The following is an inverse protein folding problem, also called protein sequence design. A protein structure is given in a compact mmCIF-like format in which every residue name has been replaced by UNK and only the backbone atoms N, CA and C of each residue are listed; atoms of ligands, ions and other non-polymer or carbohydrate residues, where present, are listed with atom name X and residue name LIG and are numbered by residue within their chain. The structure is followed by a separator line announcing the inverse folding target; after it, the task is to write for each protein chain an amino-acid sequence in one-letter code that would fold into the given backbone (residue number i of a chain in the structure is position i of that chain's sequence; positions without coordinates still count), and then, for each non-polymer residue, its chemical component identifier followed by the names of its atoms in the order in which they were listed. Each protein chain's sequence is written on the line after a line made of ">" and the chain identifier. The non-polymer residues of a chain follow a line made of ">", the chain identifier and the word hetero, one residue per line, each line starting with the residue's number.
data_IF_684383760910
#
_entry.id   IF_684383760910
#
_cell.length_a   1.000
_cell.length_b   1.000
_cell.length_c   1.000
_cell.angle_alpha   90.00
_cell.angle_beta   90.00
_cell.angle_gamma   90.00
#
_symmetry.space_group_name_H-M   'P 1'
#
loop_
_entity.id
_entity.type
_entity.pdbx_description
1 polymer ?
#
# COMPACT_ATOMS: atom_id res chain seq x y z
N UNK A 1 43.73 26.48 8.53
CA UNK A 1 41.91 27.09 8.31
C UNK A 1 41.29 26.41 7.53
N UNK A 2 40.05 25.73 7.78
CA UNK A 2 39.33 25.00 7.19
C UNK A 2 38.39 24.48 7.91
N UNK A 3 37.14 25.33 8.34
CA UNK A 3 36.43 25.25 9.41
C UNK A 3 35.07 24.13 8.61
N UNK A 4 35.44 23.08 9.57
CA UNK A 4 33.96 21.76 9.08
C UNK A 4 33.05 22.48 9.95
N UNK A 5 32.13 23.30 9.53
CA UNK A 5 31.12 23.38 10.07
C UNK A 5 29.54 23.25 9.04
N UNK A 6 29.02 21.91 8.82
CA UNK A 6 28.83 21.90 8.32
C UNK A 6 27.22 22.40 8.69
N UNK A 7 26.86 23.05 8.83
CA UNK A 7 25.06 23.31 9.16
C UNK A 7 24.25 22.19 8.96
N UNK A 8 24.12 21.87 10.14
CA UNK A 8 22.37 20.97 10.15
C UNK A 8 21.26 21.92 9.73
N UNK A 9 21.30 21.64 8.59
CA UNK A 9 20.07 22.45 8.49
C UNK A 9 18.93 22.06 9.27
N UNK A 10 18.52 22.31 10.26
CA UNK A 10 16.97 22.21 11.04
C UNK A 10 15.62 22.48 9.86
N UNK A 11 15.83 21.43 9.81
CA UNK A 11 14.47 21.16 8.74
C UNK A 11 13.09 21.77 10.08
N UNK A 12 12.32 22.65 9.00
CA UNK A 12 11.23 22.99 9.83
C UNK A 12 10.41 22.32 10.10
N UNK A 13 10.06 21.79 11.82
CA UNK A 13 9.50 21.01 11.74
C UNK A 13 8.06 21.51 12.28
N UNK A 14 7.04 20.28 11.45
CA UNK A 14 5.63 20.87 11.23
C UNK A 14 4.67 21.17 12.72
N UNK A 15 3.97 22.28 12.47
CA UNK A 15 3.31 22.46 13.85
C UNK A 15 1.81 22.07 14.26
N UNK A 16 1.45 21.94 15.39
CA UNK A 16 -0.12 21.62 15.02
C UNK A 16 -0.38 19.70 14.87
N UNK A 17 -1.60 19.54 14.36
CA UNK A 17 -2.01 18.13 14.12
C UNK A 17 -1.00 17.17 12.67
N UNK A 18 -0.32 17.98 12.25
CA UNK A 18 0.28 18.02 10.76
C UNK A 18 1.68 17.43 11.77
N UNK A 19 2.00 17.81 12.35
CA UNK A 19 3.34 17.56 13.35
C UNK A 19 3.52 16.47 14.31
N UNK A 20 2.13 16.30 15.07
CA UNK A 20 1.69 15.18 15.35
C UNK A 20 1.90 13.55 14.58
N UNK A 21 1.40 13.92 13.27
CA UNK A 21 1.31 12.76 12.33
C UNK A 21 2.53 12.20 11.88
N UNK A 22 3.59 13.48 11.78
CA UNK A 22 4.98 13.78 11.75
C UNK A 22 5.82 12.87 12.31
N UNK A 23 5.55 13.54 13.70
CA UNK A 23 6.51 12.44 14.98
C UNK A 23 5.89 11.40 15.05
N UNK A 24 4.65 11.19 14.39
CA UNK A 24 4.15 9.94 15.03
C UNK A 24 4.96 8.44 13.87
N UNK A 25 4.39 8.57 12.78
CA UNK A 25 5.07 8.08 11.41
C UNK A 25 6.66 8.33 11.49
N UNK A 26 7.38 9.07 12.26
CA UNK A 26 8.73 8.93 11.92
C UNK A 26 9.18 8.28 13.37
N UNK A 27 8.32 7.69 13.90
CA UNK A 27 8.37 6.44 14.74
C UNK A 27 8.06 5.24 14.54
N UNK A 28 7.56 4.92 13.62
CA UNK A 28 7.39 3.92 13.07
C UNK A 28 8.42 3.19 12.74
N UNK A 29 8.78 1.68 12.83
CA UNK A 29 10.51 1.22 12.59
C UNK A 29 10.47 0.93 10.91
N UNK A 30 10.99 0.72 10.65
CA UNK A 30 11.67 0.34 9.25
C UNK A 30 11.06 -0.61 8.77
N UNK A 31 10.47 -0.79 7.70
CA UNK A 31 9.34 -1.87 7.36
C UNK A 31 9.87 -3.19 7.39
N UNK A 32 11.15 -3.64 6.95
CA UNK A 32 11.93 -4.90 6.81
C UNK A 32 11.97 -5.24 8.30
N UNK A 33 12.42 -4.16 9.44
CA UNK A 33 12.42 -4.80 11.08
C UNK A 33 10.63 -5.06 11.55
N UNK A 34 9.98 -4.07 10.74
CA UNK A 34 8.74 -4.52 11.42
C UNK A 34 8.17 -5.78 10.66
N UNK A 35 8.48 -6.65 9.50
CA UNK A 35 8.04 -7.68 8.90
C UNK A 35 9.14 -9.09 9.50
N UNK A 36 10.62 -8.73 10.11
CA UNK A 36 11.19 -9.21 10.45
C UNK A 36 10.51 -9.93 12.07
N UNK A 37 10.12 -8.79 12.91
CA UNK A 37 9.53 -8.32 14.07
C UNK A 37 8.10 -9.30 14.06
N UNK A 38 7.29 -8.97 13.39
CA UNK A 38 6.07 -9.57 12.73
C UNK A 38 5.96 -11.17 12.68
N UNK A 39 7.01 -11.92 11.63
CA UNK A 39 7.24 -12.80 11.74
C UNK A 39 7.57 -14.05 12.76
N UNK A 40 8.65 -13.12 13.72
CA UNK A 40 9.03 -13.96 14.99
C UNK A 40 7.88 -13.89 16.28
N UNK A 41 6.88 -12.62 16.26
CA UNK A 41 6.26 -12.74 16.83
C UNK A 41 4.68 -13.52 16.32
N UNK A 42 4.46 -13.59 15.31
CA UNK A 42 4.01 -14.62 14.71
C UNK A 42 3.99 -16.11 15.38
N UNK A 43 5.39 -16.53 15.30
CA UNK A 43 5.84 -17.50 15.56
C UNK A 43 5.69 -18.02 16.88
N UNK A 44 5.84 -17.03 17.84
CA UNK A 44 5.78 -17.31 18.83
C UNK A 44 4.01 -17.32 20.12
N UNK A 45 3.28 -16.14 18.89
CA UNK A 45 1.95 -15.86 18.98
C UNK A 45 1.71 -17.46 19.11
N UNK A 46 1.72 -18.26 17.99
CA UNK A 46 1.24 -19.48 16.98
C UNK A 46 1.45 -20.41 18.83
N UNK A 47 2.72 -20.24 18.97
CA UNK A 47 2.97 -21.72 20.19
C UNK A 47 1.77 -21.42 21.50
N UNK A 48 1.73 -20.03 21.79
CA UNK A 48 1.17 -19.24 22.85
C UNK A 48 -0.55 -19.77 23.05
N UNK A 49 -1.27 -19.38 21.55
CA UNK A 49 -2.37 -19.62 21.15
C UNK A 49 -2.42 -20.85 20.86
N UNK A 50 -1.99 -21.47 20.51
CA UNK A 50 -2.25 -23.60 20.03
C UNK A 50 -2.07 -24.46 21.58
N UNK A 51 -1.42 -23.93 22.62
CA UNK A 51 -1.19 -24.32 23.81
C UNK A 51 -2.30 -24.01 24.93
N UNK A 52 -3.04 -22.99 24.34
CA UNK A 52 -4.14 -22.03 24.97
C UNK A 52 -5.36 -22.84 24.25
N UNK A 53 -5.12 -23.83 23.48
CA UNK A 53 -6.46 -24.53 22.95
C UNK A 53 -7.13 -23.24 22.19
N UNK A 54 -6.93 -22.65 21.19
CA UNK A 54 -7.91 -21.63 20.80
C UNK A 54 -8.22 -21.75 19.56
N UNK A 55 -9.52 -21.97 19.51
CA UNK A 55 -10.33 -22.94 18.36
C UNK A 55 -11.30 -21.74 17.67
N UNK A 56 -12.12 -21.63 16.54
CA UNK A 56 -13.61 -21.23 16.43
C UNK A 56 -14.00 -22.43 15.17
N UNK A 57 -15.46 -22.51 15.21
CA UNK A 57 -16.17 -22.46 13.80
C UNK A 57 -16.26 -21.58 13.18
N UNK A 58 -15.81 -21.77 11.42
CA UNK A 58 -15.67 -21.00 10.45
C UNK A 58 -17.37 -21.31 9.99
N UNK A 59 -18.33 -19.73 10.29
CA UNK A 59 -19.43 -19.86 9.82
C UNK A 59 -20.35 -19.86 8.37
N UNK A 60 -18.90 -19.85 7.58
CA UNK A 60 -19.38 -20.22 6.07
C UNK A 60 -19.36 -21.70 5.79
N UNK A 61 -18.45 -22.14 6.22
CA UNK A 61 -18.05 -23.59 5.36
C UNK A 61 -18.00 -24.59 6.73
N UNK A 62 -18.89 -24.15 8.04
CA UNK A 62 -18.71 -25.27 9.50
C UNK A 62 -17.64 -26.18 9.62
N UNK A 63 -16.52 -25.45 9.11
CA UNK A 63 -14.94 -25.89 9.32
C UNK A 63 -14.70 -25.55 10.98
N UNK A 64 -14.05 -26.49 11.80
CA UNK A 64 -13.40 -25.47 12.62
C UNK A 64 -12.00 -25.54 12.40
N UNK A 65 -11.85 -24.14 12.89
CA UNK A 65 -10.14 -23.74 12.23
C UNK A 65 -9.45 -24.16 14.22
N UNK A 66 -8.45 -24.47 14.10
CA UNK A 66 -7.51 -24.13 15.31
C UNK A 66 -6.18 -23.38 15.12
N UNK A 67 -5.52 -22.62 16.28
CA UNK A 67 -4.20 -22.00 16.11
C UNK A 67 -3.08 -23.11 15.60
N UNK A 68 -2.20 -23.45 14.52
CA UNK A 68 -1.34 -24.31 14.25
C UNK A 68 -0.14 -23.60 14.93
N UNK A 69 0.25 -24.41 15.65
CA UNK A 69 1.58 -24.13 16.57
C UNK A 69 3.14 -24.39 15.28
N UNK A 70 3.55 -23.29 14.86
CA UNK A 70 4.71 -23.18 14.05
C UNK A 70 5.80 -23.42 14.83
N UNK A 71 6.09 -23.66 16.18
CA UNK A 71 7.75 -23.76 16.80
C UNK A 71 7.69 -25.27 16.52
N UNK A 72 7.59 -26.16 16.03
CA UNK A 72 7.11 -27.49 15.91
C UNK A 72 8.53 -28.13 15.12
N UNK A 73 9.05 -29.02 15.14
CA UNK A 73 10.28 -29.18 14.30
C UNK A 73 9.87 -29.67 12.38
N UNK A 74 8.38 -29.92 12.73
CA UNK A 74 7.54 -29.66 10.96
C UNK A 74 7.39 -29.05 10.90
N UNK A 75 6.94 -27.72 11.99
CA UNK A 75 6.29 -26.34 11.56
C UNK A 75 7.83 -25.54 10.98
N UNK A 76 8.71 -25.70 11.22
CA UNK A 76 10.04 -25.06 11.08
C UNK A 76 10.63 -25.60 9.74
N UNK A 77 10.34 -26.95 9.32
CA UNK A 77 10.84 -27.94 8.45
C UNK A 77 10.19 -27.57 6.90
N UNK A 78 8.84 -27.32 7.31
CA UNK A 78 7.50 -26.44 6.66
C UNK A 78 7.98 -25.35 5.72
N UNK A 79 8.67 -24.54 7.05
CA UNK A 79 8.41 -22.58 6.59
C UNK A 79 9.78 -23.02 5.53
N UNK A 80 10.35 -23.45 6.04
CA UNK A 80 11.94 -23.80 5.27
C UNK A 80 11.82 -24.24 4.11
N UNK A 81 10.82 -25.15 3.84
CA UNK A 81 10.77 -25.93 2.47
C UNK A 81 9.91 -24.74 1.64
N UNK A 82 9.09 -23.93 2.17
CA UNK A 82 7.93 -22.98 1.35
C UNK A 82 8.47 -21.80 0.91
N UNK A 83 9.90 -21.39 1.67
CA UNK A 83 10.65 -20.40 1.26
C UNK A 83 10.37 -19.89 -0.36
N UNK A 84 10.76 -20.07 -1.28
CA UNK A 84 11.02 -20.40 -2.64
C UNK A 84 9.52 -20.18 -3.09
N UNK A 85 8.45 -20.90 -2.87
CA UNK A 85 7.37 -20.95 -3.49
C UNK A 85 6.66 -19.77 -2.48
N UNK A 86 6.59 -19.19 -1.71
CA UNK A 86 6.19 -18.41 -1.11
C UNK A 86 6.20 -17.51 -1.87
N UNK A 87 7.83 -17.33 -1.83
CA UNK A 87 8.65 -15.77 -2.59
C UNK A 87 8.26 -15.79 -3.95
N UNK A 88 7.85 -16.57 -4.97
CA UNK A 88 8.30 -16.89 -6.20
C UNK A 88 6.36 -16.68 -6.53
N UNK A 89 5.47 -17.02 -6.00
CA UNK A 89 4.15 -16.81 -5.72
C UNK A 89 3.76 -15.32 -5.05
N UNK A 90 4.32 -14.74 -4.56
CA UNK A 90 4.18 -13.30 -4.33
C UNK A 90 3.47 -12.27 -5.20
N UNK A 91 2.45 -11.96 -5.27
CA UNK A 91 1.55 -11.47 -6.41
C UNK A 91 2.38 -10.07 -6.95
N UNK A 92 2.80 -9.18 -6.07
CA UNK A 92 3.43 -7.82 -6.89
C UNK A 92 4.91 -8.36 -7.01
N UNK A 93 5.45 -9.49 -7.19
CA UNK A 93 6.47 -9.67 -8.02
C UNK A 93 6.58 -9.85 -9.12
N UNK A 94 5.55 -10.58 -10.05
CA UNK A 94 4.77 -11.02 -11.07
C UNK A 94 4.56 -9.46 -12.03
N UNK A 95 3.70 -8.71 -11.19
CA UNK A 95 3.06 -7.45 -12.02
C UNK A 95 4.59 -6.47 -11.92
N UNK A 96 5.80 -6.30 -10.98
CA UNK A 96 6.83 -5.71 -10.79
C UNK A 96 7.57 -6.28 -12.88
N UNK A 97 7.77 -7.33 -12.74
CA UNK A 97 8.46 -7.80 -13.99
C UNK A 97 7.90 -7.56 -15.24
N UNK A 98 6.34 -7.61 -15.29
CA UNK A 98 5.90 -7.53 -16.68
C UNK A 98 6.08 -5.99 -16.66
N UNK A 99 5.49 -4.60 -16.07
CA UNK A 99 5.81 -3.79 -16.15
C UNK A 99 7.17 -2.74 -16.38
N UNK A 100 8.16 -3.61 -15.64
CA UNK A 100 9.25 -3.08 -16.23
C UNK A 100 9.63 -3.69 -17.42
N UNK A 101 8.88 -4.76 -18.22
CA UNK A 101 9.52 -5.37 -19.55
C UNK A 101 8.86 -3.86 -20.56
N UNK A 102 7.32 -3.98 -20.07
CA UNK A 102 6.07 -3.25 -20.93
C UNK A 102 6.93 -1.34 -20.89
N UNK A 103 7.68 -0.73 -19.91
CA UNK A 103 8.81 0.36 -19.83
C UNK A 103 9.89 0.18 -20.86
N UNK A 104 10.40 -0.93 -20.68
CA UNK A 104 11.86 -1.04 -21.35
C UNK A 104 11.56 -1.22 -22.87
N UNK A 105 10.42 -1.79 -23.56
CA UNK A 105 9.91 -1.50 -24.58
C UNK A 105 9.25 -0.11 -24.95
N UNK A 106 8.76 0.62 -23.93
CA UNK A 106 8.08 1.93 -24.37
C UNK A 106 9.00 2.67 -24.62
N UNK A 107 9.87 2.95 -23.49
CA UNK A 107 11.32 3.78 -23.51
C UNK A 107 12.40 3.85 -25.21
N UNK A 108 12.65 2.22 -24.57
CA UNK A 108 13.33 1.53 -26.38
C UNK A 108 12.79 1.98 -27.54
N UNK A 109 11.48 2.04 -27.48
CA UNK A 109 11.10 2.31 -28.96
C UNK A 109 10.48 4.07 -29.65
N UNK A 110 10.79 5.13 -28.26
CA UNK A 110 10.69 6.11 -28.30
C UNK A 110 9.16 6.58 -28.06
N UNK A 111 8.35 5.46 -27.42
CA UNK A 111 6.91 6.18 -28.04
C UNK A 111 7.11 6.69 -26.00
N UNK A 112 7.53 6.54 -25.45
CA UNK A 112 6.95 7.46 -24.15
C UNK A 112 8.16 9.23 -24.75
N UNK A 113 8.79 9.28 -25.29
CA UNK A 113 9.31 10.97 -25.85
C UNK A 113 8.41 11.01 -27.36
N UNK A 114 7.55 10.16 -27.81
CA UNK A 114 6.82 10.75 -28.57
C UNK A 114 5.47 11.41 -28.28
N UNK A 115 5.33 10.30 -27.18
CA UNK A 115 3.60 10.77 -26.85
C UNK A 115 4.27 12.12 -25.67
N UNK A 116 5.15 12.37 -25.22
CA UNK A 116 5.36 13.69 -24.60
C UNK A 116 5.42 15.25 -25.32
N UNK A 117 6.04 14.62 -26.46
CA UNK A 117 6.12 15.72 -27.63
C UNK A 117 4.67 15.86 -28.23
N UNK A 118 3.86 15.14 -28.48
CA UNK A 118 2.60 15.22 -28.74
C UNK A 118 2.05 15.70 -27.58
N UNK A 119 1.85 15.41 -26.86
CA UNK A 119 1.50 16.13 -25.14
C UNK A 119 1.84 17.57 -25.63
N UNK A 120 2.37 18.17 -25.68
CA UNK A 120 3.44 19.81 -25.87
C UNK A 120 3.04 20.68 -26.27
N UNK A 121 2.57 19.95 -27.86
CA UNK A 121 2.06 20.65 -29.10
C UNK A 121 0.14 21.29 -29.01
N UNK A 122 -0.26 20.74 -27.58
CA UNK A 122 -1.82 21.31 -27.63
C UNK A 122 -2.28 22.49 -27.09
N UNK A 123 -2.63 23.27 -27.67
CA UNK A 123 -2.94 24.95 -27.67
C UNK A 123 -3.79 24.83 -27.12
N UNK A 124 -4.96 24.54 -26.29
CA UNK A 124 -5.82 24.54 -25.38
C UNK A 124 -5.54 24.06 -24.13
N UNK A 125 -5.70 25.27 -23.04
CA UNK A 125 -5.05 25.23 -21.96
C UNK A 125 -5.98 24.25 -21.07
N UNK A 126 -7.24 24.04 -21.73
CA UNK A 126 -8.31 23.22 -21.23
C UNK A 126 -7.61 21.16 -21.48
N UNK A 127 -7.42 21.51 -22.49
CA UNK A 127 -7.30 19.78 -23.03
C UNK A 127 -5.65 19.41 -22.47
N UNK A 128 -4.77 20.30 -22.25
CA UNK A 128 -3.44 20.00 -21.74
C UNK A 128 -3.59 19.99 -20.15
N UNK A 129 -4.74 20.30 -19.66
CA UNK A 129 -5.00 20.19 -18.23
C UNK A 129 -5.74 18.35 -17.76
N UNK A 130 -6.67 17.84 -18.86
CA UNK A 130 -7.47 17.01 -18.81
C UNK A 130 -5.99 16.07 -19.36
N UNK A 131 -5.42 15.81 -20.27
CA UNK A 131 -4.70 15.34 -20.33
C UNK A 131 -3.83 14.89 -19.50
N UNK A 132 -3.09 16.02 -18.60
CA UNK A 132 -2.44 15.91 -17.75
C UNK A 132 -2.70 14.97 -16.67
N UNK A 133 -4.04 14.89 -15.71
CA UNK A 133 -4.90 14.50 -15.55
C UNK A 133 -4.42 12.79 -15.54
N UNK A 134 -5.30 12.33 -17.01
CA UNK A 134 -5.64 11.36 -17.31
C UNK A 134 -3.79 10.76 -17.27
N UNK A 135 -2.91 11.50 -17.93
CA UNK A 135 -1.66 10.71 -17.66
C UNK A 135 -1.29 10.91 -16.14
N UNK A 136 -1.19 11.62 -15.64
CA UNK A 136 -1.42 11.42 -13.75
C UNK A 136 -2.33 9.95 -13.17
N UNK A 137 -3.74 9.73 -13.86
CA UNK A 137 -4.52 8.83 -13.37
C UNK A 137 -4.01 7.73 -13.81
N UNK A 138 -3.56 7.52 -15.12
CA UNK A 138 -2.87 6.70 -15.67
C UNK A 138 -1.39 5.86 -15.33
N UNK A 139 -0.46 6.41 -14.84
CA UNK A 139 0.95 6.32 -14.21
C UNK A 139 0.13 5.45 -12.89
N UNK A 140 -0.77 5.36 -12.72
CA UNK A 140 -0.96 4.69 -11.58
C UNK A 140 -1.03 2.88 -11.73
N UNK A 141 -1.33 3.00 -13.23
CA UNK A 141 -1.22 1.27 -13.91
C UNK A 141 0.53 0.97 -13.78
N UNK A 142 1.27 1.74 -13.02
CA UNK A 142 2.71 1.70 -12.88
C UNK A 142 2.89 1.38 -11.45
N UNK A 143 2.30 1.65 -10.63
CA UNK A 143 1.57 0.99 -9.62
C UNK A 143 2.56 1.48 -8.51
N UNK A 144 3.21 0.33 -7.68
CA UNK A 144 3.99 0.26 -6.54
C UNK A 144 5.40 0.24 -7.96
N UNK A 145 5.27 -0.45 -8.95
CA UNK A 145 6.00 -0.78 -9.50
C UNK A 145 6.94 0.09 -9.90
N UNK A 146 7.12 1.60 -10.06
CA UNK A 146 7.37 2.83 -9.92
C UNK A 146 8.64 2.45 -9.03
N UNK A 147 8.46 1.89 -7.44
CA UNK A 147 9.17 1.78 -6.90
C UNK A 147 10.28 0.38 -7.00
N UNK A 148 10.21 -0.38 -8.13
CA UNK A 148 10.66 -1.22 -8.54
C UNK A 148 11.69 -1.06 -9.89
N UNK A 149 10.82 -0.09 -10.47
CA UNK A 149 11.55 0.01 -12.72
C UNK A 149 11.90 0.90 -12.39
N UNK A 150 11.69 2.36 -11.74
CA UNK A 150 12.43 3.22 -10.98
C UNK A 150 14.31 2.96 -10.88
N UNK A 151 14.23 2.16 -9.96
CA UNK A 151 15.61 1.45 -9.52
C UNK A 151 16.76 1.10 -11.11
N UNK A 152 16.17 0.40 -11.78
CA UNK A 152 17.22 0.20 -12.74
C UNK A 152 17.30 0.73 -13.56
N UNK A 153 16.08 1.77 -13.95
CA UNK A 153 16.07 2.98 -15.01
C UNK A 153 16.85 4.24 -14.17
N UNK A 154 17.31 4.75 -12.94
CA UNK A 154 18.13 5.22 -12.14
C UNK A 154 19.31 5.07 -11.76
N UNK A 155 19.56 3.35 -12.17
CA UNK A 155 20.97 2.90 -11.82
C UNK A 155 21.61 3.02 -13.03
N UNK A 156 20.78 2.43 -13.74
CA UNK A 156 21.41 2.92 -15.79
C UNK A 156 21.63 4.34 -15.93
N UNK A 157 21.07 5.12 -15.08
CA UNK A 157 21.20 6.39 -15.37
C UNK A 157 22.61 6.85 -15.26
N UNK A 158 22.34 6.47 -13.63
CA UNK A 158 23.22 6.88 -12.92
C UNK A 158 25.22 6.24 -13.07
N UNK A 159 24.82 5.22 -13.53
CA UNK A 159 26.08 4.37 -14.50
C UNK A 159 26.31 5.32 -15.86
N UNK A 160 25.37 5.72 -16.97
CA UNK A 160 25.77 6.07 -17.80
C UNK A 160 26.27 7.82 -17.63
N UNK A 161 25.74 8.51 -16.08
CA UNK A 161 25.97 10.07 -16.00
C UNK A 161 27.38 9.91 -15.06
N UNK A 162 28.23 8.99 -14.74
CA UNK A 162 29.33 8.68 -13.78
C UNK A 162 29.18 8.45 -12.46
N UNK A 163 27.65 8.38 -11.90
CA UNK A 163 27.44 8.91 -10.31
C UNK A 163 27.64 7.12 -9.34
N UNK A 164 27.57 7.81 -8.11
CA UNK A 164 28.21 6.25 -7.66
C UNK A 164 27.02 5.25 -7.56
N UNK A 165 27.48 3.77 -7.43
CA UNK A 165 25.97 2.82 -7.21
C UNK A 165 25.36 2.62 -6.34
N UNK A 166 25.87 2.91 -5.00
CA UNK A 166 25.22 3.20 -3.99
C UNK A 166 24.19 3.49 -3.53
N UNK A 167 23.68 4.89 -4.64
CA UNK A 167 21.94 5.31 -4.96
C UNK A 167 21.02 3.90 -5.43
N UNK A 168 22.15 3.02 -5.99
CA UNK A 168 21.30 1.62 -6.37
C UNK A 168 21.45 0.26 -5.13
N UNK A 169 21.83 0.88 -4.24
CA UNK A 169 21.48 -0.10 -2.95
C UNK A 169 20.90 0.03 -2.37
N UNK A 170 19.81 1.69 -2.45
CA UNK A 170 18.61 1.69 -1.92
C UNK A 170 16.87 1.55 -2.31
N UNK A 171 17.52 0.33 -3.35
CA UNK A 171 16.89 -1.02 -4.22
C UNK A 171 16.39 -1.87 -3.43
N UNK A 172 18.00 -2.26 -3.02
CA UNK A 172 17.91 -3.99 -2.35
C UNK A 172 16.46 -4.19 -1.63
N UNK A 173 16.41 -2.91 -0.51
CA UNK A 173 15.70 -2.43 0.57
C UNK A 173 14.11 -2.83 0.35
N UNK A 174 13.52 -2.82 -0.94
CA UNK A 174 12.52 -2.81 -1.49
C UNK A 174 11.58 -4.23 -1.25
N UNK A 175 13.20 -5.33 -2.61
CA UNK A 175 12.86 -6.41 -2.64
C UNK A 175 13.16 -7.16 -1.45
N UNK A 176 13.41 -7.17 0.03
CA UNK A 176 14.12 -7.10 0.99
C UNK A 176 12.23 -7.09 2.02
N UNK A 177 12.01 -5.67 1.84
CA UNK A 177 10.57 -5.92 2.42
C UNK A 177 9.70 -6.49 1.98
N UNK A 178 9.38 -7.08 0.44
CA UNK A 178 8.91 -7.80 0.09
C UNK A 178 8.91 -9.30 0.53
N UNK A 179 10.61 -9.46 0.14
CA UNK A 179 10.52 -10.91 1.08
C UNK A 179 10.32 -11.19 2.37
N UNK A 180 10.60 -10.49 3.44
CA UNK A 180 10.22 -10.42 5.16
C UNK A 180 8.59 -10.42 5.24
N UNK A 181 7.79 -9.55 3.86
CA UNK A 181 6.09 -9.46 4.09
C UNK A 181 5.49 -10.90 3.27
N UNK A 182 6.37 -11.08 2.27
CA UNK A 182 5.47 -12.58 2.19
C UNK A 182 5.90 -13.66 3.11
N UNK A 183 7.05 -13.88 3.74
CA UNK A 183 6.98 -14.81 4.54
C UNK A 183 6.12 -14.43 6.13
N UNK A 184 6.11 -13.66 6.36
CA UNK A 184 5.15 -13.15 7.64
C UNK A 184 3.87 -13.37 7.00
N UNK A 185 3.23 -12.88 6.11
CA UNK A 185 2.10 -13.63 5.75
C UNK A 185 2.03 -15.20 5.33
N UNK A 186 2.68 -15.58 5.22
CA UNK A 186 2.89 -17.29 4.48
C UNK A 186 2.73 -17.92 6.34
N UNK A 187 3.68 -17.54 7.11
CA UNK A 187 3.48 -17.94 8.55
C UNK A 187 2.37 -17.69 9.33
N UNK A 188 1.61 -15.98 8.74
CA UNK A 188 0.28 -15.97 9.58
C UNK A 188 -0.69 -16.77 9.35
N UNK A 189 -0.76 -17.01 7.60
CA UNK A 189 -2.01 -17.85 7.24
C UNK A 189 -1.83 -19.58 7.53
N UNK A 190 -0.54 -20.05 7.80
CA UNK A 190 -0.06 -21.05 8.29
C UNK A 190 -0.64 -21.12 9.81
N UNK A 191 -0.35 -20.49 10.42
CA UNK A 191 -0.94 -20.34 11.81
C UNK A 191 -2.44 -20.35 12.30
N UNK A 192 -3.41 -19.84 10.71
CA UNK A 192 -4.55 -19.62 11.47
C UNK A 192 -5.09 -18.97 12.27
N UNK A 193 -4.09 -17.84 13.03
CA UNK A 193 -4.42 -16.81 14.16
C UNK A 193 -5.14 -15.60 13.45
N UNK A 194 -4.70 -15.24 11.96
CA UNK A 194 -5.52 -14.52 11.35
C UNK A 194 -6.87 -14.98 10.92
N UNK A 195 -6.74 -16.06 10.75
CA UNK A 195 -8.28 -16.76 10.05
C UNK A 195 -9.02 -16.58 11.28
N UNK A 196 -8.99 -16.88 12.47
CA UNK A 196 -9.80 -16.77 13.72
C UNK A 196 -9.78 -15.70 14.52
N UNK A 197 -9.07 -14.47 14.26
CA UNK A 197 -9.18 -13.16 14.54
C UNK A 197 -10.02 -12.98 13.35
N UNK A 198 -10.33 -12.83 12.42
CA UNK A 198 -10.85 -12.24 11.31
C UNK A 198 -12.28 -13.10 11.61
N UNK A 199 -12.61 -14.53 11.91
CA UNK A 199 -14.18 -15.20 12.44
C UNK A 199 -14.68 -14.36 13.87
N UNK A 200 -13.65 -13.91 14.36
CA UNK A 200 -14.15 -13.38 15.58
C UNK A 200 -14.79 -12.19 15.51
N UNK A 201 -13.90 -11.60 14.61
CA UNK A 201 -14.23 -9.90 14.50
C UNK A 201 -15.37 -9.92 13.46
N UNK A 202 -15.25 -10.89 12.94
CA UNK A 202 -16.45 -10.91 11.07
C UNK A 202 -18.06 -10.80 12.02
N UNK A 203 -17.76 -12.15 13.05
CA UNK A 203 -18.91 -12.05 13.54
C UNK A 203 -19.51 -11.23 14.54
N UNK A 204 -18.69 -10.65 15.54
CA UNK A 204 -19.00 -9.33 16.03
C UNK A 204 -19.57 -8.06 15.24
N UNK A 205 -18.66 -8.26 14.31
CA UNK A 205 -19.72 -6.77 13.20
C UNK A 205 -20.69 -7.47 12.62
N UNK A 206 -21.27 -8.62 12.31
CA UNK A 206 -22.35 -9.09 12.10
C UNK A 206 -23.21 -8.86 12.72
N UNK A 207 -23.29 -8.71 13.74
CA UNK A 207 -23.89 -8.79 15.39
C UNK A 207 -24.17 -7.30 16.08
N UNK A 208 -22.65 -6.43 15.60
CA UNK A 208 -23.22 -4.71 15.77
C UNK A 208 -24.38 -4.30 15.05
N UNK A 209 -25.10 -4.62 13.78
CA UNK A 209 -26.06 -4.10 12.89
C UNK A 209 -25.22 -3.10 11.97
N UNK A 210 -24.08 -3.14 12.29
CA UNK A 210 -23.37 -2.03 11.01
C UNK A 210 -23.07 -3.27 9.99
N UNK A 211 -24.14 -2.89 8.83
CA UNK A 211 -24.28 -3.89 7.44
C UNK A 211 -24.36 -2.90 6.19
N UNK A 212 -23.70 -3.70 5.06
CA UNK A 212 -24.05 -3.12 4.01
C UNK A 212 -23.36 -1.41 3.33
N UNK A 213 -23.80 -0.73 2.99
CA UNK A 213 -22.66 0.40 2.60
C UNK A 213 -22.30 1.21 3.68
N UNK A 214 -23.21 1.11 4.54
CA UNK A 214 -22.04 1.53 5.94
C UNK A 214 -20.86 0.84 6.42
N UNK A 215 -21.17 -0.39 6.81
CA UNK A 215 -19.52 -1.36 6.68
C UNK A 215 -18.74 -0.79 5.49
N UNK A 216 -18.99 -1.01 4.38
CA UNK A 216 -18.43 -0.61 3.25
C UNK A 216 -17.55 0.43 3.15
N UNK A 217 -18.08 1.18 3.86
CA UNK A 217 -17.50 3.16 3.73
C UNK A 217 -16.81 3.34 5.13
N UNK A 218 -17.14 2.56 6.15
CA UNK A 218 -16.64 2.46 7.66
C UNK A 218 -15.13 1.54 7.12
N UNK A 219 -14.55 0.26 6.39
CA UNK A 219 -13.63 0.04 5.83
C UNK A 219 -12.96 1.01 5.04
N UNK A 220 -13.29 2.24 4.05
CA UNK A 220 -12.83 2.47 2.91
C UNK A 220 -11.91 3.89 4.26
N UNK A 221 -12.31 4.32 5.08
CA UNK A 221 -11.79 5.61 5.98
C UNK A 221 -10.92 4.94 7.04
N UNK A 222 -11.31 3.34 7.64
CA UNK A 222 -10.20 2.62 7.97
C UNK A 222 -8.92 2.53 7.50
N UNK A 223 -8.80 2.39 5.86
CA UNK A 223 -8.12 2.30 4.76
C UNK A 223 -7.13 3.99 4.81
N UNK A 224 -8.50 4.28 4.31
CA UNK A 224 -7.79 6.10 4.35
C UNK A 224 -6.98 6.29 5.49
N UNK A 225 -7.03 6.16 6.78
CA UNK A 225 -6.44 6.78 7.95
C UNK A 225 -5.58 5.93 8.37
N UNK A 226 -5.40 4.47 7.94
CA UNK A 226 -4.10 3.61 7.99
C UNK A 226 -3.04 4.42 6.62
N UNK A 227 -3.35 4.87 5.91
CA UNK A 227 -2.76 5.03 4.85
C UNK A 227 -2.01 6.91 5.06
N UNK A 228 -2.12 7.18 6.05
CA UNK A 228 -1.59 8.62 6.92
C UNK A 228 -0.27 7.64 6.87
N UNK A 229 0.09 6.86 7.61
CA UNK A 229 0.76 6.36 8.32
C UNK A 229 2.24 5.52 7.46
N UNK A 230 1.18 4.98 6.85
CA UNK A 230 1.96 3.98 5.60
C UNK A 230 1.48 4.06 4.54
N UNK A 231 2.50 4.81 3.66
CA UNK A 231 1.93 4.94 2.45
C UNK A 231 2.19 4.23 1.09
N UNK A 232 2.69 3.03 1.32
CA UNK A 232 2.98 1.61 0.19
C UNK A 232 1.35 0.94 0.12
N UNK A 233 0.70 0.71 -1.07
CA UNK A 233 -0.38 0.32 -0.91
C UNK A 233 0.03 -1.35 -0.76
N UNK A 234 0.87 -1.99 -1.72
CA UNK A 234 1.17 -3.04 -1.89
C UNK A 234 1.77 -3.70 -0.09
N UNK A 235 2.42 -3.02 0.66
CA UNK A 235 2.65 -3.45 2.07
C UNK A 235 1.62 -3.15 3.22
N UNK A 236 0.45 -2.42 2.84
CA UNK A 236 -0.73 -2.39 3.78
C UNK A 236 -1.59 -3.49 3.01
N UNK A 237 -1.72 -3.53 2.03
CA UNK A 237 -2.48 -4.70 1.03
C UNK A 237 -2.49 -6.06 1.74
N UNK A 238 -0.92 -6.60 1.73
CA UNK A 238 -0.40 -7.31 2.54
C UNK A 238 -1.08 -7.83 3.84
N UNK A 239 -0.68 -7.10 4.43
CA UNK A 239 -1.67 -7.33 6.13
C UNK A 239 -3.02 -6.85 6.05
N UNK A 240 -2.95 -6.24 5.42
CA UNK A 240 -4.92 -5.74 5.41
C UNK A 240 -5.54 -7.07 5.44
N UNK A 241 -5.28 -8.06 3.95
CA UNK A 241 -5.94 -8.15 3.50
C UNK A 241 -6.41 -10.10 4.06
N UNK A 242 -5.08 -10.08 4.45
CA UNK A 242 -5.06 -11.37 5.21
C UNK A 242 -6.75 -11.53 6.96
N UNK A 243 -6.35 -10.31 7.08
CA UNK A 243 -7.73 -9.94 8.63
C UNK A 243 -8.65 -9.67 7.64
N UNK A 244 -9.02 -8.82 7.11
CA UNK A 244 -10.02 -7.64 6.48
C UNK A 244 -10.93 -8.47 5.21
N UNK A 245 -10.31 -9.07 4.77
CA UNK A 245 -10.83 -10.33 3.25
C UNK A 245 -12.15 -11.36 4.75
N UNK A 246 -11.80 -11.85 4.84
CA UNK A 246 -12.70 -12.92 5.88
C UNK A 246 -13.09 -12.93 6.79
N UNK A 247 -12.77 -11.41 7.39
CA UNK A 247 -13.45 -10.89 8.37
C UNK A 247 -14.79 -10.22 7.64
N UNK A 248 -14.59 -9.39 6.51
CA UNK A 248 -15.85 -8.69 5.81
C UNK A 248 -16.47 -9.98 4.68
N UNK A 249 -16.03 -11.00 4.68
CA UNK A 249 -16.91 -11.65 4.13
C UNK A 249 -18.08 -12.71 4.71
N UNK A 250 -17.40 -12.67 5.95
CA UNK A 250 -18.29 -12.98 7.20
C UNK A 250 -19.46 -11.67 7.34
N UNK A 251 -19.18 -10.44 7.24
CA UNK A 251 -19.86 -9.83 7.61
C UNK A 251 -20.56 -9.64 6.30
N UNK A 252 -20.93 -9.99 4.82
CA UNK A 252 -21.63 -9.85 4.11
C UNK A 252 -21.32 -9.00 2.55
N UNK A 253 -19.59 -9.12 2.97
CA UNK A 253 -18.81 -8.06 1.73
C UNK A 253 -18.25 -9.21 1.29
N UNK A 254 -18.17 -9.43 -0.31
CA UNK A 254 -17.24 -9.95 -1.23
C UNK A 254 -15.87 -9.98 -1.13
N UNK A 255 -14.78 -10.36 -1.41
CA UNK A 255 -13.74 -10.23 -1.44
C UNK A 255 -13.70 -9.61 -2.22
N UNK A 256 -13.73 -9.50 -3.50
CA UNK A 256 -13.68 -8.09 -4.43
C UNK A 256 -13.97 -6.81 -4.41
N UNK A 257 -15.18 -7.01 -3.68
CA UNK A 257 -15.55 -5.79 -2.87
C UNK A 257 -14.52 -5.23 -1.51
N UNK A 258 -14.08 -6.09 -0.99
CA UNK A 258 -13.05 -5.60 -0.03
C UNK A 258 -11.87 -5.25 -0.79
N UNK A 259 -11.46 -5.75 -1.22
CA UNK A 259 -10.38 -5.28 -2.46
C UNK A 259 -10.35 -3.69 -3.06
N UNK A 260 -11.79 -3.63 -3.52
CA UNK A 260 -12.23 -2.20 -4.40
C UNK A 260 -12.33 -1.38 -3.42
N UNK A 261 -12.72 -1.21 -2.10
CA UNK A 261 -13.09 -0.52 -1.04
C UNK A 261 -11.49 -0.12 -0.04
N UNK A 262 -10.45 -1.59 -0.15
CA UNK A 262 -9.38 -1.18 -0.17
C UNK A 262 -8.84 -0.05 -0.58
N UNK A 263 -8.80 -0.27 -2.74
CA UNK A 263 -7.95 0.33 -3.18
C UNK A 263 -8.55 1.93 -3.05
N UNK A 264 -9.78 2.11 -3.37
CA UNK A 264 -10.54 3.63 -3.14
C UNK A 264 -10.03 3.87 -1.64
N UNK A 265 -9.87 3.81 -0.35
CA UNK A 265 -9.48 4.21 0.90
C UNK A 265 -7.91 4.57 0.50
N UNK A 266 -7.01 4.01 0.05
CA UNK A 266 -5.59 3.48 0.03
C UNK A 266 -5.33 5.29 -1.28
N UNK A 267 -6.39 5.41 -2.19
CA UNK A 267 -6.02 6.41 -3.22
C UNK A 267 -6.34 7.62 -2.12
N UNK A 268 -7.74 7.75 -1.64
CA UNK A 268 -8.15 9.11 -1.11
C UNK A 268 -7.18 10.00 -0.02
N UNK A 269 -6.26 9.55 0.87
CA UNK A 269 -4.96 10.30 1.47
C UNK A 269 -4.00 10.47 1.21
N UNK A 270 -3.12 9.81 -0.15
CA UNK A 270 -2.19 9.78 -1.04
C UNK A 270 -1.37 11.22 -0.53
N UNK A 271 -2.08 11.95 -1.51
CA UNK A 271 -1.98 13.02 -1.79
C UNK A 271 -1.47 14.11 -0.14
N UNK A 272 -2.10 13.66 1.32
CA UNK A 272 -1.58 14.96 2.26
C UNK A 272 -0.95 13.64 3.23
N UNK A 273 -0.70 12.64 2.84
CA UNK A 273 0.39 11.36 3.66
C UNK A 273 1.77 12.32 3.65
N UNK A 274 1.94 12.46 5.04
CA UNK A 274 3.82 13.29 5.19
C UNK A 274 4.61 12.34 4.83
N UNK A 275 4.70 10.73 5.17
CA UNK A 275 5.27 9.49 4.61
C UNK A 275 5.12 8.84 3.31
N UNK A 276 4.96 10.00 2.65
CA UNK A 276 4.45 10.02 1.13
C UNK A 276 5.76 9.84 0.33
N UNK A 277 6.71 9.30 -0.03
CA UNK A 277 7.82 9.17 -0.53
C UNK A 277 8.55 10.22 -1.79
N UNK A 278 7.49 10.34 -2.79
CA UNK A 278 7.61 11.78 -3.56
C UNK A 278 7.12 13.14 -2.97
N UNK A 279 6.63 13.67 -2.05
CA UNK A 279 6.46 14.52 -0.79
C UNK A 279 7.52 15.47 -1.16
N UNK A 280 8.72 14.75 -0.61
CA UNK A 280 10.27 15.56 -0.77
C UNK A 280 10.27 16.48 -2.25
N UNK A 281 10.15 15.50 -3.65
CA UNK A 281 10.41 15.85 -5.11
C UNK A 281 9.27 16.78 -5.32
N UNK A 282 8.15 16.60 -5.04
CA UNK A 282 7.35 17.77 -5.14
C UNK A 282 7.36 19.40 -4.12
N UNK A 283 7.50 18.88 -3.34
CA UNK A 283 7.64 20.25 -2.02
C UNK A 283 9.38 20.79 -2.90
N UNK A 284 10.46 19.90 -3.61
CA UNK A 284 11.62 20.46 -4.22
C UNK A 284 11.25 21.46 -5.51
N UNK A 285 10.14 21.35 -6.48
CA UNK A 285 9.45 21.80 -7.02
C UNK A 285 8.55 23.06 -7.13
N UNK A 286 7.98 22.73 -5.76
CA UNK A 286 7.42 23.88 -5.37
C UNK A 286 8.17 24.83 -4.87
N UNK A 287 9.51 24.71 -4.15
CA UNK A 287 10.27 25.70 -4.20
C UNK A 287 11.00 26.54 -5.09
N UNK A 288 10.83 26.05 -6.39
CA UNK A 288 11.32 26.91 -7.63
C UNK A 288 10.27 28.09 -7.68
N UNK A 289 9.21 27.78 -7.40
CA UNK A 289 7.85 28.66 -7.43
C UNK A 289 7.58 29.89 -6.48
N UNK A 290 7.92 28.74 -4.95
CA UNK A 290 7.29 29.61 -3.69
C UNK A 290 8.67 29.23 -3.39
N UNK A 291 10.14 30.09 -2.88
CA UNK A 291 10.96 29.66 -1.71
C UNK A 291 10.54 29.56 -0.21
N UNK A 292 9.26 29.79 -0.01
CA UNK A 292 8.83 29.60 1.28
C UNK A 292 8.27 28.42 2.07
N UNK A 293 8.01 27.73 0.37
CA UNK A 293 7.08 26.45 0.85
C UNK A 293 7.91 25.79 1.62
N UNK A 294 6.69 25.02 2.15
CA UNK A 294 7.25 23.61 3.46
C UNK A 294 6.49 22.61 3.10
N UNK A 295 6.76 21.39 3.75
CA UNK A 295 6.04 20.24 3.63
C UNK A 295 4.76 20.46 3.70
N UNK A 296 3.90 21.10 5.08
CA UNK A 296 2.85 22.00 5.31
C UNK A 296 2.21 22.82 4.23
N UNK A 297 2.69 23.29 3.26
CA UNK A 297 2.30 24.30 2.52
C UNK A 297 1.90 23.47 1.33
N UNK A 298 2.58 22.52 0.94
CA UNK A 298 2.26 21.52 -0.55
C UNK A 298 1.12 20.46 0.09
N UNK A 299 1.10 20.07 1.65
CA UNK A 299 -0.11 19.20 1.95
C UNK A 299 -1.81 20.21 1.81
N UNK A 300 -1.00 21.74 2.55
CA UNK A 300 -2.24 22.55 2.46
C UNK A 300 -2.83 22.46 0.98
N UNK A 301 -2.03 22.80 0.28
CA UNK A 301 -2.00 22.91 -1.39
C UNK A 301 -3.02 21.63 -1.86
N UNK A 302 -2.65 20.45 -1.61
CA UNK A 302 -3.09 19.25 -1.69
C UNK A 302 -4.45 18.46 -0.96
N UNK A 303 -4.61 19.33 0.09
CA UNK A 303 -5.51 19.17 0.89
C UNK A 303 -7.35 19.41 0.08
N UNK A 304 -7.28 20.43 -0.69
CA UNK A 304 -8.45 20.40 -1.33
C UNK A 304 -8.89 19.29 -2.40
N UNK A 305 -8.18 19.05 -2.98
CA UNK A 305 -8.29 17.72 -3.99
C UNK A 305 -8.45 16.59 -3.34
N UNK A 306 -7.89 16.17 -1.97
CA UNK A 306 -8.07 14.85 -1.19
C UNK A 306 -9.38 14.77 -0.98
N UNK A 307 -10.14 16.29 -0.43
CA UNK A 307 -11.36 16.04 0.21
C UNK A 307 -12.49 16.01 -1.27
N UNK A 308 -12.28 16.75 -2.29
CA UNK A 308 -12.87 17.16 -3.34
C UNK A 308 -12.98 15.35 -4.21
N UNK A 309 -11.75 14.79 -3.87
CA UNK A 309 -11.83 13.36 -4.44
C UNK A 309 -12.39 12.26 -3.78
N UNK A 310 -12.49 12.19 -2.67
CA UNK A 310 -13.31 11.66 -1.05
C UNK A 310 -14.27 11.35 -1.23
N UNK A 311 -15.16 13.01 -1.41
CA UNK A 311 -16.54 13.69 -2.07
C UNK A 311 -16.78 12.27 -3.01
N UNK A 312 -16.22 12.65 -4.46
CA UNK A 312 -16.70 12.24 -6.00
C UNK A 312 -16.57 10.40 -5.22
N UNK A 313 -15.51 9.67 -5.02
CA UNK A 313 -15.20 8.67 -4.54
C UNK A 313 -16.35 8.05 -4.05
N UNK A 314 -16.49 8.33 -2.91
CA UNK A 314 -17.49 8.08 -1.53
C UNK A 314 -18.88 8.30 -2.40
N UNK A 315 -19.35 9.06 -3.11
CA UNK A 315 -20.40 9.09 -3.69
C UNK A 315 -20.89 8.59 -5.07
N UNK A 316 -19.73 7.99 -5.69
CA UNK A 316 -19.83 6.90 -6.72
C UNK A 316 -19.73 5.38 -6.01
N UNK A 317 -19.31 5.04 -4.94
CA UNK A 317 -19.25 4.40 -3.90
C UNK A 317 -21.10 3.72 -3.99
N UNK A 318 -21.26 4.88 -3.60
CA UNK A 318 -22.82 4.69 -2.44
C UNK A 318 -23.58 4.49 -3.84
N UNK A 319 -23.57 5.34 -4.70
CA UNK A 319 -24.50 5.36 -5.98
C UNK A 319 -24.50 3.72 -6.51
N UNK A 320 -23.13 3.54 -6.94
CA UNK A 320 -22.80 2.03 -7.21
C UNK A 320 -23.15 1.04 -6.40
N UNK A 321 -23.22 0.67 -5.17
CA UNK A 321 -23.78 -0.07 -4.47
C UNK A 321 -24.98 -0.56 -4.14
N UNK A 322 -25.64 1.02 -3.97
CA UNK A 322 -27.45 1.24 -3.91
C UNK A 322 -27.89 0.93 -5.00
N UNK A 323 -27.20 0.98 -6.64
CA UNK A 323 -28.04 0.48 -7.94
C UNK A 323 -27.57 -1.13 -8.13
N UNK A 324 -26.77 -1.61 -7.09
CA UNK A 324 -26.44 -3.11 -6.93
C UNK A 324 -25.44 -3.22 -8.48
N UNK A 325 -24.79 -2.22 -8.78
CA UNK A 325 -24.26 -2.42 -9.94
C UNK A 325 -23.12 -3.57 -9.80
N UNK A 326 -23.03 -4.51 -10.47
CA UNK A 326 -21.65 -5.45 -10.61
C UNK A 326 -19.94 -4.95 -10.44
N UNK A 327 -19.60 -4.99 -9.62
CA UNK A 327 -18.23 -4.90 -9.82
C UNK A 327 -17.16 -5.23 -10.20
N UNK A 328 -17.31 -5.96 -11.10
CA UNK A 328 -16.41 -6.67 -12.82
C UNK A 328 -17.71 -7.97 -12.77
N UNK A 329 -17.12 -8.63 -13.68
CA UNK A 329 -17.98 -9.93 -14.44
C UNK A 329 -17.99 -10.61 -13.42
N UNK A 330 -19.46 -10.97 -13.02
CA UNK A 330 -19.68 -12.11 -12.18
C UNK A 330 -19.65 -11.26 -10.99
N UNK A 331 -19.38 -10.58 -10.38
CA UNK A 331 -19.03 -10.35 -9.02
C UNK A 331 -19.69 -9.11 -8.16
N UNK A 332 -20.79 -8.83 -7.42
CA UNK A 332 -21.15 -8.15 -6.73
C UNK A 332 -20.52 -7.38 -4.94
N UNK A 333 -21.21 -6.27 -5.00
CA UNK A 333 -20.55 -5.92 -3.82
C UNK A 333 -21.10 -6.37 -2.68
N UNK A 334 -22.14 -7.23 -2.40
CA UNK A 334 -22.83 -7.68 -1.24
C UNK A 334 -22.94 -9.22 -1.47
N UNK A 335 -22.98 -9.81 -0.77
CA UNK A 335 -23.39 -11.58 -0.76
C UNK A 335 -24.86 -11.65 -0.90
#
# INVERSE_FOLDING_TARGET
>A
MSNKNQTKTNQPQLTGILGIIERTGNKIPHPIYMFIAFFFIVLGLSAVLAAAGFQTVNPVNNEEVSVVNLLTAAGIADILKGFPTEWAGFSPIGAVFVATLGLGVANGSGFLNGTLRLASNFKSKFLVTVLVVLIGINGNLIGDAAFVVFPPLIAILYMNLGRNPLAGLSISQFFLICFFACQFIAVFAKSNIGTIVAIKCGLFLKDSGIQGVGLFLLFVFLVALINLFVSSMSAKWAILSTVFVPMLLIAGISPAATQMAYRVGDSLTNNITPTFAYLGIILTYAQKYDRRAQTGTVIAYMLPFSISFTIVWVGLLIIWTLLGLPIGPGYHVFL
#
